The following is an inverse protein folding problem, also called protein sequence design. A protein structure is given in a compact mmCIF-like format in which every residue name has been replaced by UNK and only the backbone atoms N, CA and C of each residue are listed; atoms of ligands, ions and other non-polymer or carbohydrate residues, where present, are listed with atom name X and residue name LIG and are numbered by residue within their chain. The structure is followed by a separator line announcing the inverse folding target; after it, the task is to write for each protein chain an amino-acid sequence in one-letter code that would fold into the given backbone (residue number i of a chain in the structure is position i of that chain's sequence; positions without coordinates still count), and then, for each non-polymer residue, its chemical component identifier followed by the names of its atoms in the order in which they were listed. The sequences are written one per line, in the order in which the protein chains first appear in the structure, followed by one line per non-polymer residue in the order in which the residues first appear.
data_IF_116314815767
#
_entry.id   IF_116314815767
#
_cell.length_a   1.000
_cell.length_b   1.000
_cell.length_c   1.000
_cell.angle_alpha   90.00
_cell.angle_beta   90.00
_cell.angle_gamma   90.00
#
_symmetry.space_group_name_H-M   'P 1'
#
loop_
_entity.id
_entity.type
_entity.pdbx_description
1 polymer ?
#
# COMPACT_ATOMS: atom_id res chain seq x y z
N UNK A 1 -7.42 45.88 11.83
CA UNK A 1 -7.29 46.75 10.32
C UNK A 1 -5.74 46.78 9.48
N UNK A 2 -4.88 45.76 10.44
CA UNK A 2 -3.62 45.42 9.35
C UNK A 2 -3.33 44.71 9.01
N UNK A 3 -4.27 43.83 8.51
CA UNK A 3 -4.08 42.70 7.71
C UNK A 3 -4.39 42.88 5.98
N UNK A 4 -4.99 43.96 5.43
CA UNK A 4 -5.50 44.69 4.17
C UNK A 4 -4.29 45.52 3.54
N UNK A 5 -3.15 46.39 4.39
CA UNK A 5 -2.37 46.37 3.45
C UNK A 5 -0.87 45.92 3.59
N UNK A 6 -0.54 44.18 3.64
CA UNK A 6 0.19 43.56 3.18
C UNK A 6 -0.28 43.49 1.80
N UNK A 7 -1.28 42.67 1.59
CA UNK A 7 -1.19 42.41 -0.06
C UNK A 7 -1.73 43.09 -1.11
N UNK A 8 -1.49 44.52 -0.87
CA UNK A 8 -1.47 45.52 -2.21
C UNK A 8 -0.35 45.98 -2.29
N UNK A 9 1.18 45.40 -1.98
CA UNK A 9 2.06 46.20 -2.23
C UNK A 9 2.82 44.54 -3.21
N UNK A 10 2.05 43.42 -3.12
CA UNK A 10 3.33 42.19 -4.01
C UNK A 10 2.45 42.72 -5.51
N UNK A 11 1.39 42.90 -5.52
CA UNK A 11 0.72 42.98 -6.52
C UNK A 11 1.36 44.09 -7.95
N UNK A 12 1.77 45.28 -7.37
CA UNK A 12 2.25 46.42 -7.95
C UNK A 12 4.07 46.09 -8.23
N UNK A 13 4.88 45.66 -8.20
CA UNK A 13 6.14 45.32 -8.37
C UNK A 13 6.23 44.21 -9.41
N UNK A 14 5.06 43.28 -9.57
CA UNK A 14 4.92 42.26 -10.56
C UNK A 14 4.42 43.18 -12.28
N UNK A 15 4.14 44.44 -12.09
CA UNK A 15 3.25 44.92 -13.63
C UNK A 15 4.76 45.90 -13.85
N UNK A 16 5.55 46.04 -13.81
CA UNK A 16 6.91 46.97 -13.91
C UNK A 16 7.78 45.96 -14.39
N UNK A 17 7.90 44.80 -14.44
CA UNK A 17 9.03 44.45 -15.26
C UNK A 17 8.62 43.93 -16.34
N UNK A 18 7.43 44.16 -17.08
CA UNK A 18 7.20 43.61 -18.73
C UNK A 18 6.96 45.06 -19.28
N UNK A 19 7.97 46.02 -19.28
CA UNK A 19 7.18 47.35 -19.99
C UNK A 19 8.53 47.91 -20.57
N UNK A 20 9.92 47.17 -21.00
CA UNK A 20 10.81 47.89 -21.25
C UNK A 20 11.16 46.68 -21.95
N UNK A 21 11.19 46.52 -23.24
CA UNK A 21 11.55 45.65 -24.17
C UNK A 21 10.86 45.58 -25.77
N UNK A 22 10.49 46.73 -26.30
CA UNK A 22 10.16 47.32 -27.00
C UNK A 22 10.77 48.68 -27.44
N UNK A 23 11.38 48.91 -28.79
CA UNK A 23 12.10 50.42 -30.10
C UNK A 23 13.57 50.27 -29.69
N UNK A 24 14.22 49.53 -30.35
CA UNK A 24 14.76 50.62 -31.56
C UNK A 24 15.33 49.76 -32.58
N UNK A 25 14.46 50.21 -33.96
CA UNK A 25 15.26 49.40 -35.11
C UNK A 25 14.90 50.75 -35.92
N UNK A 26 14.91 51.47 -36.33
CA UNK A 26 15.54 52.44 -37.34
C UNK A 26 16.82 52.89 -38.27
N UNK A 27 17.15 52.58 -39.76
CA UNK A 27 17.41 53.05 -40.35
C UNK A 27 19.24 53.16 -40.40
N UNK A 28 20.02 52.32 -40.87
CA UNK A 28 20.70 53.05 -42.24
C UNK A 28 20.88 52.57 -43.36
N UNK A 29 21.06 52.86 -44.70
CA UNK A 29 21.09 52.11 -45.55
C UNK A 29 22.72 52.28 -45.75
N UNK A 30 24.12 51.77 -46.24
CA UNK A 30 24.84 51.79 -46.88
C UNK A 30 25.46 50.83 -48.20
N UNK A 31 25.22 51.44 -49.47
CA UNK A 31 25.53 50.57 -50.69
C UNK A 31 26.52 49.50 -51.07
N UNK A 32 26.51 48.58 -51.40
CA UNK A 32 27.34 47.51 -52.47
C UNK A 32 28.94 47.90 -52.25
N UNK A 33 29.38 46.05 -52.23
CA UNK A 33 30.40 45.61 -52.82
C UNK A 33 29.86 44.27 -52.70
N UNK A 34 30.02 43.65 -54.12
CA UNK A 34 29.59 42.23 -54.44
C UNK A 34 31.16 41.59 -54.40
N UNK A 35 31.20 40.90 -53.37
CA UNK A 35 32.43 39.87 -52.94
C UNK A 35 31.93 38.39 -52.88
N UNK A 36 32.16 37.29 -54.13
CA UNK A 36 32.09 36.16 -54.23
C UNK A 36 32.91 35.40 -53.27
N UNK A 37 32.56 35.04 -52.15
CA UNK A 37 33.36 34.23 -51.15
C UNK A 37 32.75 33.06 -51.28
N UNK A 38 34.05 32.04 -51.44
CA UNK A 38 33.52 30.71 -51.59
C UNK A 38 33.01 30.00 -50.62
N UNK A 39 32.27 28.86 -50.84
CA UNK A 39 31.20 28.35 -49.96
C UNK A 39 31.80 27.76 -48.96
N UNK A 40 31.02 28.49 -47.79
CA UNK A 40 31.17 27.94 -45.82
C UNK A 40 29.94 27.06 -46.09
N UNK A 41 30.20 25.77 -46.34
CA UNK A 41 28.78 24.78 -45.58
C UNK A 41 28.99 25.34 -43.82
N UNK A 42 27.53 25.92 -44.30
CA UNK A 42 27.22 26.17 -42.72
C UNK A 42 26.49 24.45 -42.67
N UNK A 43 27.60 24.05 -41.53
CA UNK A 43 26.54 23.10 -40.60
C UNK A 43 25.46 23.33 -40.00
N UNK A 44 24.40 22.94 -40.40
CA UNK A 44 23.10 23.18 -39.51
C UNK A 44 23.61 22.79 -38.13
N UNK A 45 23.80 23.78 -37.28
CA UNK A 45 23.80 23.71 -35.77
C UNK A 45 22.65 23.14 -35.44
N UNK A 46 23.10 21.37 -35.35
CA UNK A 46 21.69 20.50 -34.73
C UNK A 46 21.20 21.25 -33.43
N UNK A 47 20.54 21.71 -33.34
CA UNK A 47 19.60 22.27 -31.71
C UNK A 47 19.77 20.78 -30.81
N UNK A 48 20.61 20.96 -29.46
CA UNK A 48 20.73 19.90 -28.10
C UNK A 48 19.47 19.30 -28.19
N UNK A 49 18.79 18.18 -28.15
CA UNK A 49 17.52 17.65 -27.32
C UNK A 49 18.02 16.12 -26.65
N UNK A 50 17.32 16.41 -25.46
CA UNK A 50 17.21 15.10 -25.03
C UNK A 50 15.56 14.83 -25.36
N UNK A 51 15.46 13.48 -25.24
CA UNK A 51 13.25 13.12 -25.26
C UNK A 51 13.71 12.05 -25.06
N UNK A 52 12.58 11.09 -24.24
CA UNK A 52 12.00 9.86 -23.75
C UNK A 52 11.85 9.43 -25.55
N UNK A 53 12.42 8.42 -25.85
CA UNK A 53 12.25 7.22 -27.08
C UNK A 53 11.21 6.14 -26.42
N UNK A 54 11.27 5.96 -24.99
CA UNK A 54 10.53 4.95 -24.35
C UNK A 54 10.42 5.76 -23.09
N UNK A 55 8.75 5.89 -22.39
CA UNK A 55 8.32 6.04 -21.47
C UNK A 55 7.35 5.12 -20.88
N UNK A 56 6.83 5.75 -19.45
CA UNK A 56 5.54 4.81 -18.62
C UNK A 56 5.20 5.77 -18.05
N UNK A 57 4.06 6.03 -18.14
CA UNK A 57 3.38 6.97 -16.54
C UNK A 57 2.68 6.35 -15.62
N UNK A 58 2.87 4.73 -15.77
CA UNK A 58 1.74 4.00 -14.59
C UNK A 58 2.21 2.43 -14.85
N UNK A 59 2.75 2.02 -13.88
CA UNK A 59 3.29 0.87 -13.28
C UNK A 59 2.72 0.26 -12.13
N UNK A 60 2.82 -1.09 -11.77
CA UNK A 60 2.25 -1.90 -10.55
C UNK A 60 4.09 -1.50 -10.13
N UNK A 61 3.84 -1.67 -8.36
CA UNK A 61 5.02 -1.60 -7.75
C UNK A 61 5.11 -3.86 -7.73
N UNK A 62 6.62 -3.68 -7.75
CA UNK A 62 7.52 -4.69 -7.73
C UNK A 62 7.65 -5.25 -9.10
N UNK A 63 7.64 -4.37 -10.08
CA UNK A 63 8.12 -4.59 -11.57
C UNK A 63 9.38 -3.35 -11.81
N UNK A 64 9.75 -3.92 -12.61
CA UNK A 64 10.39 -3.10 -13.72
C UNK A 64 10.44 -2.70 -14.85
N UNK A 65 10.69 -1.24 -15.38
CA UNK A 65 10.72 -0.75 -16.61
C UNK A 65 12.25 -0.29 -17.18
N UNK A 66 12.49 0.12 -18.08
CA UNK A 66 13.65 0.60 -18.91
C UNK A 66 13.18 1.87 -19.94
N UNK A 67 13.12 2.61 -19.11
CA UNK A 67 13.61 4.41 -20.25
C UNK A 67 14.60 3.91 -21.27
N UNK A 68 14.35 4.37 -22.35
CA UNK A 68 15.28 4.75 -22.91
C UNK A 68 14.87 6.22 -23.69
N UNK A 69 16.34 6.80 -23.92
CA UNK A 69 15.98 8.48 -24.60
C UNK A 69 16.87 8.43 -26.20
N UNK A 70 16.25 9.47 -26.55
CA UNK A 70 17.02 10.01 -27.85
C UNK A 70 18.01 11.41 -27.30
N UNK A 71 19.24 11.15 -27.63
CA UNK A 71 20.08 12.69 -27.54
C UNK A 71 20.30 13.34 -28.95
N UNK A 72 19.97 14.32 -29.49
CA UNK A 72 20.92 15.15 -30.54
C UNK A 72 21.74 16.01 -30.27
N UNK A 73 22.83 16.29 -30.88
CA UNK A 73 23.15 17.66 -30.95
C UNK A 73 24.40 17.63 -30.19
N UNK A 74 24.92 16.45 -28.94
CA UNK A 74 25.64 16.39 -27.94
C UNK A 74 26.02 14.96 -27.60
N UNK A 75 27.22 14.49 -27.47
CA UNK A 75 27.32 13.12 -27.18
C UNK A 75 27.91 13.13 -25.17
N UNK A 76 26.73 13.59 -24.63
CA UNK A 76 27.00 14.08 -23.31
C UNK A 76 26.70 12.28 -22.70
N UNK A 77 27.34 11.62 -21.72
CA UNK A 77 26.39 10.46 -21.14
C UNK A 77 25.23 10.85 -20.52
N UNK A 78 24.41 9.58 -21.01
CA UNK A 78 23.02 9.60 -20.34
C UNK A 78 22.54 9.37 -19.16
N UNK A 79 22.84 10.15 -17.76
CA UNK A 79 22.25 9.50 -16.70
C UNK A 79 20.49 9.69 -16.16
N UNK A 80 20.07 8.95 -14.72
CA UNK A 80 18.64 8.66 -14.62
C UNK A 80 18.55 9.45 -13.40
N UNK A 81 17.39 9.47 -12.79
CA UNK A 81 17.90 10.27 -11.57
C UNK A 81 15.93 10.18 -11.21
N UNK A 82 15.63 9.04 -10.02
CA UNK A 82 14.58 9.50 -9.31
C UNK A 82 14.13 10.24 -8.09
N UNK A 83 13.44 11.08 -8.13
CA UNK A 83 12.42 12.23 -6.90
C UNK A 83 12.36 11.67 -6.09
N UNK A 84 11.91 10.20 -6.18
CA UNK A 84 11.34 9.59 -5.16
C UNK A 84 12.31 8.03 -4.98
N UNK A 85 13.42 7.63 -4.47
CA UNK A 85 13.85 6.58 -4.32
C UNK A 85 12.82 5.42 -3.61
N UNK A 86 11.99 5.97 -2.47
CA UNK A 86 11.24 5.00 -1.71
C UNK A 86 9.91 4.02 -2.72
N UNK A 87 9.76 4.75 -3.65
CA UNK A 87 8.15 4.88 -4.51
C UNK A 87 8.89 3.88 -5.97
N UNK A 88 10.45 4.20 -6.68
CA UNK A 88 11.05 3.81 -7.22
C UNK A 88 12.74 3.79 -7.15
N UNK A 89 13.10 2.92 -7.84
CA UNK A 89 14.90 3.09 -8.07
C UNK A 89 14.80 2.89 -9.21
N UNK A 90 16.12 3.79 -9.80
CA UNK A 90 16.42 3.31 -11.63
C UNK A 90 17.59 3.46 -11.09
N UNK A 91 18.58 3.01 -12.42
CA UNK A 91 19.79 2.82 -12.63
C UNK A 91 20.36 3.90 -13.83
N UNK A 92 21.80 3.79 -13.82
CA UNK A 92 22.37 4.77 -15.29
C UNK A 92 21.86 4.32 -16.65
N UNK A 93 21.47 3.02 -16.74
CA UNK A 93 21.03 2.68 -17.87
C UNK A 93 19.30 2.29 -17.99
N UNK A 94 18.55 3.56 -17.25
CA UNK A 94 17.47 3.82 -17.43
C UNK A 94 16.70 2.24 -16.93
N UNK A 95 17.05 1.29 -16.33
CA UNK A 95 16.28 0.29 -15.40
C UNK A 95 15.74 0.82 -14.27
N UNK A 96 14.29 0.96 -14.14
CA UNK A 96 13.82 1.45 -13.13
C UNK A 96 13.23 0.24 -12.08
N UNK A 97 13.44 0.01 -11.14
CA UNK A 97 12.54 -0.83 -10.36
C UNK A 97 11.49 -0.27 -9.04
N UNK A 98 10.44 -0.67 -9.37
CA UNK A 98 9.51 -0.49 -8.49
C UNK A 98 9.60 -0.79 -7.38
N UNK A 99 8.89 -0.42 -6.13
CA UNK A 99 9.32 -0.54 -4.49
C UNK A 99 7.87 -0.69 -3.94
N UNK A 100 7.21 0.71 -3.76
CA UNK A 100 5.61 0.97 -3.03
C UNK A 100 4.74 1.85 -3.92
N UNK A 101 3.77 1.88 -3.76
CA UNK A 101 2.76 2.82 -4.17
C UNK A 101 2.93 4.13 -4.10
N UNK A 102 2.73 5.07 -4.86
CA UNK A 102 2.96 6.34 -4.82
C UNK A 102 3.37 6.94 -6.19
N UNK A 103 4.04 8.14 -6.52
CA UNK A 103 4.39 9.06 -7.46
C UNK A 103 6.09 9.13 -7.74
N UNK A 104 7.13 9.50 -8.59
CA UNK A 104 7.82 10.01 -8.83
C UNK A 104 8.16 10.47 -10.00
N UNK A 105 9.18 11.27 -10.31
CA UNK A 105 9.19 11.61 -11.26
C UNK A 105 10.69 11.16 -11.42
N UNK A 106 10.97 10.40 -13.29
CA UNK A 106 12.03 10.01 -13.60
C UNK A 106 12.25 10.71 -14.56
N UNK A 107 13.91 11.54 -14.53
CA UNK A 107 14.67 12.85 -15.20
C UNK A 107 15.96 12.08 -15.63
N UNK A 108 15.87 12.01 -16.81
CA UNK A 108 17.18 11.95 -17.46
C UNK A 108 17.91 13.01 -17.81
N UNK A 109 19.13 12.80 -17.62
CA UNK A 109 20.04 14.21 -17.64
C UNK A 109 21.06 14.01 -18.96
N UNK A 110 21.59 14.81 -19.81
CA UNK A 110 22.74 14.82 -20.75
C UNK A 110 23.45 16.41 -20.38
N UNK A 111 24.19 16.72 -19.94
CA UNK A 111 25.33 17.58 -19.55
C UNK A 111 24.13 18.18 -19.13
N UNK A 112 23.75 19.87 -19.45
CA UNK A 112 22.65 20.88 -19.32
C UNK A 112 21.42 20.44 -19.54
N UNK A 113 21.21 19.22 -20.21
CA UNK A 113 19.81 18.81 -20.73
C UNK A 113 19.04 17.99 -20.04
N UNK A 114 18.17 18.55 -19.52
CA UNK A 114 16.85 17.22 -18.91
C UNK A 114 15.56 16.91 -19.31
N UNK A 115 15.41 15.87 -19.40
CA UNK A 115 13.58 15.49 -19.66
C UNK A 115 13.07 14.78 -18.50
N UNK A 116 11.69 15.24 -18.17
CA UNK A 116 11.24 14.30 -17.08
C UNK A 116 9.92 13.69 -17.43
N UNK A 117 9.69 12.72 -16.85
CA UNK A 117 8.43 11.68 -17.00
C UNK A 117 7.63 11.36 -15.41
N UNK A 118 6.47 11.72 -14.84
CA UNK A 118 5.82 11.48 -14.05
C UNK A 118 5.22 10.39 -13.74
N UNK A 119 5.60 9.01 -12.74
CA UNK A 119 5.62 7.53 -12.92
C UNK A 119 4.74 7.41 -11.81
N UNK A 120 3.46 7.25 -11.97
CA UNK A 120 2.66 6.73 -10.86
C UNK A 120 2.72 4.93 -10.73
N UNK A 121 3.04 4.57 -9.73
CA UNK A 121 3.31 3.41 -8.88
C UNK A 121 1.58 3.13 -8.15
N UNK A 122 1.28 1.87 -8.93
CA UNK A 122 -0.05 1.48 -8.55
C UNK A 122 0.10 0.23 -7.54
N UNK A 123 -0.87 -0.59 -6.53
CA UNK A 123 -0.25 -1.69 -5.54
C UNK A 123 -0.70 -2.57 -6.40
N UNK A 124 0.45 -3.79 -6.01
CA UNK A 124 0.26 -4.92 -6.38
C UNK A 124 -1.08 -5.74 -5.98
N UNK A 125 -1.34 -5.34 -4.86
CA UNK A 125 -3.30 -5.79 -4.80
C UNK A 125 -3.75 -4.76 -3.40
N UNK A 126 -4.53 -4.80 -2.93
CA UNK A 126 -5.25 -4.29 -2.01
C UNK A 126 -5.88 -5.62 -1.24
N UNK A 127 -5.12 -5.19 0.60
CA UNK A 127 -5.10 -6.12 1.39
C UNK A 127 -6.33 -5.88 2.84
N UNK A 128 -7.35 -5.97 2.63
CA UNK A 128 -8.15 -5.74 4.17
C UNK A 128 -7.41 -6.36 5.68
N UNK A 129 -7.21 -5.74 6.01
CA UNK A 129 -6.63 -5.84 7.79
C UNK A 129 -7.85 -5.75 8.52
N UNK A 130 -8.32 -6.73 9.95
CA UNK A 130 -9.39 -6.28 10.37
C UNK A 130 -8.99 -7.01 11.70
N UNK A 131 -8.27 -5.81 12.37
CA UNK A 131 -8.21 -6.25 14.18
C UNK A 131 -9.35 -6.45 15.02
N UNK A 132 -9.39 -7.64 15.40
CA UNK A 132 -10.67 -8.61 15.93
C UNK A 132 -11.53 -7.39 17.00
N UNK A 133 -12.16 -7.38 17.28
CA UNK A 133 -12.58 -6.39 18.28
C UNK A 133 -12.30 -4.76 18.80
N UNK A 134 -12.90 -4.40 19.75
CA UNK A 134 -12.51 -2.75 20.58
C UNK A 134 -12.93 -2.63 21.42
N UNK A 135 -12.28 -1.75 22.00
CA UNK A 135 -12.94 -1.04 23.32
C UNK A 135 -13.72 -0.49 24.05
N UNK A 136 -14.65 -0.50 22.62
CA UNK A 136 -16.41 -0.38 22.76
C UNK A 136 -17.21 -1.48 22.33
N UNK A 137 -17.76 -2.36 22.98
CA UNK A 137 -18.48 -3.38 22.06
C UNK A 137 -19.60 -2.69 21.46
N UNK A 138 -19.99 -3.46 20.04
CA UNK A 138 -21.20 -2.92 19.32
C UNK A 138 -22.12 -3.55 19.90
N UNK A 139 -23.19 -2.95 20.67
CA UNK A 139 -24.79 -3.54 21.32
C UNK A 139 -25.37 -4.22 20.20
N UNK A 140 -26.17 -4.93 20.83
CA UNK A 140 -27.50 -5.58 19.80
C UNK A 140 -26.76 -6.32 18.97
N UNK A 141 -27.93 -7.31 17.50
CA UNK A 141 -27.63 -8.02 17.39
C UNK A 141 -27.46 -7.33 15.50
N UNK A 142 -27.01 -8.69 14.61
CA UNK A 142 -26.65 -8.37 13.28
C UNK A 142 -27.12 -9.74 12.55
N UNK A 143 -27.48 -9.42 11.12
CA UNK A 143 -27.54 -10.56 10.41
C UNK A 143 -26.39 -11.61 10.32
N UNK A 144 -26.85 -12.88 10.06
CA UNK A 144 -25.24 -13.66 9.95
C UNK A 144 -24.63 -13.27 8.83
N UNK A 145 -25.66 -13.27 7.83
CA UNK A 145 -25.10 -13.10 6.22
C UNK A 145 -26.30 -12.24 5.71
N UNK A 146 -26.04 -12.26 3.95
CA UNK A 146 -26.55 -11.31 3.21
C UNK A 146 -28.31 -12.01 3.34
N UNK A 147 -29.43 -11.24 3.55
CA UNK A 147 -30.79 -11.56 3.87
C UNK A 147 -30.96 -13.06 4.84
N UNK A 148 -30.20 -13.36 5.98
CA UNK A 148 -30.21 -14.03 6.94
C UNK A 148 -31.18 -13.44 7.93
N UNK A 149 -32.11 -14.89 8.07
CA UNK A 149 -33.15 -14.12 9.61
C UNK A 149 -32.48 -14.74 10.35
N UNK A 150 -31.66 -15.43 10.49
CA UNK A 150 -30.65 -15.54 11.73
C UNK A 150 -29.55 -14.69 11.81
N UNK A 151 -29.76 -14.30 13.64
CA UNK A 151 -29.06 -12.80 13.82
C UNK A 151 -27.74 -13.60 14.80
N UNK A 152 -26.71 -12.53 14.72
CA UNK A 152 -25.44 -13.11 16.18
C UNK A 152 -24.87 -11.50 16.88
N UNK A 153 -24.52 -11.36 17.71
CA UNK A 153 -24.20 -10.20 18.70
C UNK A 153 -23.28 -9.74 17.57
N UNK A 154 -23.36 -8.62 17.85
CA UNK A 154 -22.47 -7.46 16.69
C UNK A 154 -20.76 -7.28 16.78
N UNK A 155 -20.59 -7.70 17.88
CA UNK A 155 -19.65 -8.11 18.74
C UNK A 155 -19.67 -8.70 19.61
N UNK A 156 -18.09 -8.66 20.58
CA UNK A 156 -17.76 -9.16 21.69
C UNK A 156 -16.82 -8.54 22.48
N UNK A 157 -16.38 -8.83 23.50
CA UNK A 157 -15.36 -7.88 24.47
C UNK A 157 -13.92 -8.64 23.89
N UNK A 158 -13.82 -9.66 23.13
CA UNK A 158 -12.55 -10.76 23.01
C UNK A 158 -12.27 -11.11 24.28
N UNK A 159 -11.35 -11.84 24.31
CA UNK A 159 -10.40 -12.37 25.25
C UNK A 159 -9.28 -11.45 25.99
N UNK A 160 -8.37 -11.73 26.80
CA UNK A 160 -7.74 -11.41 27.30
C UNK A 160 -6.57 -11.89 28.11
N UNK A 161 -5.27 -11.72 27.96
CA UNK A 161 -3.90 -12.12 28.67
C UNK A 161 -4.58 -12.37 29.78
N UNK A 162 -4.24 -14.04 30.32
CA UNK A 162 -4.46 -14.50 31.49
C UNK A 162 -3.02 -13.71 32.66
N UNK A 163 -1.85 -13.39 31.74
CA UNK A 163 -1.18 -13.29 32.75
C UNK A 163 -0.91 -11.74 32.71
N UNK A 164 -0.64 -10.96 31.46
CA UNK A 164 -0.88 -9.86 31.10
C UNK A 164 -1.52 -8.77 31.37
N UNK A 165 -2.72 -9.51 31.28
CA UNK A 165 -4.06 -8.71 31.56
C UNK A 165 -4.27 -7.82 30.10
N UNK A 166 -3.23 -8.08 29.38
CA UNK A 166 -3.47 -7.63 27.94
C UNK A 166 -5.26 -7.92 27.54
N UNK A 167 -5.95 -6.77 26.99
CA UNK A 167 -7.13 -6.77 26.07
C UNK A 167 -6.99 -7.56 24.69
N UNK A 168 -7.22 -8.50 23.70
CA UNK A 168 -7.42 -8.96 22.82
C UNK A 168 -7.36 -7.61 21.83
N UNK A 169 -8.62 -6.99 21.59
CA UNK A 169 -8.30 -5.88 20.94
C UNK A 169 -7.20 -4.53 20.85
N UNK A 170 -6.27 -4.73 22.06
CA UNK A 170 -4.80 -4.09 21.94
C UNK A 170 -3.85 -4.83 20.79
N UNK A 171 -3.80 -6.37 21.33
CA UNK A 171 -2.93 -7.58 20.81
C UNK A 171 -3.16 -7.57 19.20
N UNK A 172 -4.56 -7.43 19.04
CA UNK A 172 -4.99 -7.54 17.31
C UNK A 172 -4.64 -5.99 16.41
N UNK A 173 -4.72 -4.80 17.43
CA UNK A 173 -4.60 -4.13 17.00
C UNK A 173 -3.39 -3.25 16.07
N UNK A 174 -2.39 -4.09 17.44
CA UNK A 174 -0.96 -3.74 17.35
C UNK A 174 0.12 -4.19 16.53
N UNK A 175 -0.59 -5.61 15.88
CA UNK A 175 -0.53 -6.25 15.43
C UNK A 175 -0.55 -6.18 13.49
N UNK A 176 -2.02 -5.99 13.34
CA UNK A 176 -2.34 -5.11 12.35
C UNK A 176 -1.84 -3.96 12.27
N UNK A 177 -1.02 -3.08 13.09
CA UNK A 177 -0.78 -1.78 12.31
C UNK A 177 1.09 -2.29 11.81
N UNK A 178 1.45 -3.33 12.58
CA UNK A 178 2.74 -3.92 12.12
C UNK A 178 2.92 -4.32 10.62
N UNK A 179 1.63 -5.06 10.77
CA UNK A 179 1.03 -6.08 9.17
C UNK A 179 1.47 -4.92 7.94
N UNK A 180 0.07 -3.75 8.22
CA UNK A 180 -0.11 -2.78 7.39
C UNK A 180 1.74 -2.63 7.05
N UNK A 181 2.23 -1.58 7.91
CA UNK A 181 4.07 -1.47 7.80
C UNK A 181 4.48 -2.01 6.76
N UNK A 182 4.76 -3.45 6.78
CA UNK A 182 5.21 -4.20 6.37
C UNK A 182 4.76 -4.74 5.05
N UNK A 183 3.54 -4.93 4.77
CA UNK A 183 2.51 -5.02 3.73
C UNK A 183 2.79 -4.04 2.70
N UNK A 184 3.11 -2.70 3.07
CA UNK A 184 2.90 -1.30 2.57
C UNK A 184 4.50 -1.01 1.82
N UNK A 185 5.64 -1.63 2.85
CA UNK A 185 7.05 -1.88 1.77
C UNK A 185 7.02 -2.21 0.79
N UNK A 186 6.09 -3.89 0.39
CA UNK A 186 6.03 -4.93 -0.08
C UNK A 186 5.28 -4.19 -1.44
N UNK A 187 4.72 -3.22 -1.18
CA UNK A 187 4.03 -2.46 -2.25
C UNK A 187 2.91 -2.98 -2.54
N UNK A 188 1.98 -3.29 -1.40
CA UNK A 188 0.05 -3.78 -1.12
C UNK A 188 -0.31 -2.30 -1.03
N UNK A 189 -1.42 -1.88 -0.78
CA UNK A 189 -2.23 -0.88 -0.07
C UNK A 189 -3.47 -1.61 0.66
N UNK A 190 -3.10 -1.04 1.99
CA UNK A 190 -3.56 -1.60 2.98
C UNK A 190 -4.82 -1.14 3.57
N UNK A 191 -6.11 -1.41 3.64
CA UNK A 191 -6.86 -0.86 4.76
C UNK A 191 -7.31 -1.72 5.64
N UNK A 192 -7.49 -1.03 7.10
CA UNK A 192 -7.56 -1.25 7.96
C UNK A 192 -9.23 -0.93 8.58
N UNK A 193 -9.86 -1.67 9.04
CA UNK A 193 -11.36 -1.54 9.38
C UNK A 193 -11.41 -0.66 10.37
N UNK A 194 -10.11 -1.05 11.57
CA UNK A 194 -10.16 0.10 11.99
C UNK A 194 -8.71 0.98 12.42
N UNK A 195 -8.41 1.70 13.23
CA UNK A 195 -7.00 2.26 13.34
C UNK A 195 -6.93 2.57 14.98
N UNK A 196 -7.55 2.97 15.57
CA UNK A 196 -7.77 3.05 17.19
C UNK A 196 -8.97 2.15 17.72
N UNK A 197 -9.01 2.20 18.80
CA UNK A 197 -9.99 0.93 19.77
C UNK A 197 -11.35 2.10 20.29
N UNK A 198 -11.64 3.27 20.02
CA UNK A 198 -12.67 3.94 20.87
C UNK A 198 -13.83 4.09 20.08
N UNK A 199 -14.53 3.47 19.22
CA UNK A 199 -15.42 3.39 18.42
C UNK A 199 -15.73 1.71 18.78
N UNK A 200 -17.71 2.07 18.90
CA UNK A 200 -18.10 0.64 18.32
C UNK A 200 -18.05 -0.26 16.67
N UNK A 201 -17.64 -1.45 16.52
CA UNK A 201 -17.88 -1.34 15.18
C UNK A 201 -18.20 -2.98 15.17
N UNK A 202 -19.31 -3.27 14.58
CA UNK A 202 -19.84 -4.66 14.12
C UNK A 202 -19.02 -5.42 13.07
N UNK A 203 -19.31 -6.55 13.04
CA UNK A 203 -18.53 -7.71 12.28
C UNK A 203 -19.25 -7.36 10.61
N UNK A 204 -20.15 -7.23 10.82
CA UNK A 204 -20.94 -6.80 9.46
C UNK A 204 -20.40 -4.99 9.13
N UNK A 205 -20.43 -4.11 9.83
CA UNK A 205 -19.57 -2.82 9.27
C UNK A 205 -18.23 -3.44 9.10
N UNK A 206 -17.10 -3.94 9.64
CA UNK A 206 -16.15 -4.46 9.33
C UNK A 206 -15.58 -5.10 7.66
N UNK A 207 -16.53 -5.76 7.44
CA UNK A 207 -16.36 -6.36 5.95
C UNK A 207 -17.09 -5.71 5.51
N UNK A 208 -17.97 -4.91 5.21
CA UNK A 208 -18.32 -3.80 4.59
C UNK A 208 -17.07 -2.51 4.63
N UNK A 209 -16.59 -2.56 5.67
CA UNK A 209 -15.25 -1.22 4.87
C UNK A 209 -14.60 -2.10 4.10
N UNK A 210 -14.16 -3.47 4.11
CA UNK A 210 -13.07 -3.92 3.12
C UNK A 210 -14.26 -4.09 1.61
N UNK A 211 -15.44 -4.49 1.58
CA UNK A 211 -15.87 -4.36 0.63
C UNK A 211 -15.84 -3.14 0.02
N UNK A 212 -16.22 -2.12 0.49
CA UNK A 212 -15.80 -0.32 0.01
C UNK A 212 -14.69 -0.61 -0.54
N UNK A 213 -13.91 -0.91 0.04
CA UNK A 213 -12.25 -0.75 -0.42
C UNK A 213 -11.76 -1.71 -1.54
N UNK A 214 -12.91 -2.80 -2.22
CA UNK A 214 -12.40 -3.65 -3.47
C UNK A 214 -11.11 -4.64 -2.89
N UNK A 215 -11.09 -4.34 -1.57
CA UNK A 215 -10.22 -5.46 -1.41
C UNK A 215 -10.24 -7.08 -2.26
N UNK A 216 -8.63 -6.94 -2.46
CA UNK A 216 -8.76 -8.46 -3.02
C UNK A 216 -8.66 -9.68 -2.27
N UNK A 217 -8.17 -9.41 -0.47
CA UNK A 217 -8.60 -10.28 0.32
C UNK A 217 -8.66 -9.89 1.69
N UNK A 218 -9.09 -10.30 2.54
CA UNK A 218 -9.64 -9.72 3.71
C UNK A 218 -9.28 -10.94 4.79
N UNK A 219 -8.63 -10.13 5.57
CA UNK A 219 -7.85 -11.12 7.12
C UNK A 219 -8.22 -10.50 8.27
N UNK A 220 -8.86 -11.57 9.23
CA UNK A 220 -9.52 -11.00 10.43
C UNK A 220 -8.56 -11.88 11.65
N UNK A 221 -7.56 -11.03 11.90
CA UNK A 221 -6.80 -11.30 13.34
C UNK A 221 -7.34 -11.31 14.50
N UNK A 222 -7.24 -12.22 15.41
CA UNK A 222 -7.68 -12.54 16.88
C UNK A 222 -6.98 -13.47 17.11
N UNK A 223 -7.01 -13.85 18.59
CA UNK A 223 -6.27 -14.28 19.61
C UNK A 223 -6.99 -15.07 20.46
N UNK A 224 -6.95 -16.58 20.28
CA UNK A 224 -8.13 -17.28 21.17
C UNK A 224 -8.31 -17.59 22.32
N UNK A 225 -9.44 -17.88 22.74
CA UNK A 225 -8.90 -18.14 24.97
C UNK A 225 -10.29 -19.38 24.85
N UNK A 226 -9.80 -20.28 25.91
CA UNK A 226 -10.75 -20.95 26.79
C UNK A 226 -9.95 -21.38 27.94
N UNK A 227 -10.99 -21.85 28.86
CA UNK A 227 -11.36 -21.96 30.01
C UNK A 227 -9.57 -23.15 30.48
N UNK A 228 -9.17 -23.69 29.39
CA UNK A 228 -8.58 -25.33 29.85
C UNK A 228 -6.84 -24.48 28.95
N UNK A 229 -6.49 -23.83 30.17
CA UNK A 229 -4.80 -23.13 29.89
C UNK A 229 -3.72 -23.89 29.22
N UNK A 230 -3.88 -24.86 29.38
CA UNK A 230 -2.83 -25.88 28.72
C UNK A 230 -2.78 -25.83 27.13
N UNK A 231 -3.94 -25.45 26.60
CA UNK A 231 -4.07 -25.11 25.07
C UNK A 231 -3.20 -24.09 24.51
N UNK A 232 -2.46 -24.25 23.44
CA UNK A 232 -2.28 -23.51 22.46
C UNK A 232 -2.13 -23.53 21.21
N UNK A 233 -1.09 -23.16 20.69
CA UNK A 233 -0.79 -22.88 18.92
C UNK A 233 -2.25 -21.88 18.46
N UNK A 234 -1.89 -22.02 17.11
CA UNK A 234 -2.57 -21.33 16.02
C UNK A 234 -3.35 -21.78 15.34
N UNK A 235 -4.60 -20.94 14.71
CA UNK A 235 -5.65 -21.20 13.82
C UNK A 235 -6.19 -20.99 13.01
N UNK A 236 -6.58 -20.70 11.88
CA UNK A 236 -7.18 -20.55 10.47
C UNK A 236 -8.67 -21.27 10.73
N UNK A 237 -9.43 -20.12 10.03
CA UNK A 237 -10.59 -20.24 9.70
C UNK A 237 -11.01 -19.78 8.49
N UNK A 238 -11.98 -20.39 7.71
CA UNK A 238 -12.55 -20.17 6.40
C UNK A 238 -13.86 -20.41 5.99
N UNK A 239 -14.87 -19.94 5.28
CA UNK A 239 -16.16 -20.67 5.07
C UNK A 239 -16.22 -21.53 4.44
N UNK A 240 -16.99 -22.47 4.37
CA UNK A 240 -17.03 -24.05 4.35
C UNK A 240 -17.77 -23.71 2.85
N UNK A 241 -17.72 -24.83 1.97
CA UNK A 241 -17.86 -24.89 0.31
C UNK A 241 -19.62 -24.83 0.49
N UNK A 242 -20.27 -25.31 1.50
CA UNK A 242 -21.63 -25.17 1.78
C UNK A 242 -22.26 -24.02 2.43
N UNK A 243 -21.49 -22.92 2.68
CA UNK A 243 -21.60 -21.33 3.13
C UNK A 243 -22.73 -20.81 2.09
N UNK A 244 -23.89 -20.60 2.75
CA UNK A 244 -25.10 -19.76 1.48
C UNK A 244 -25.01 -18.86 0.95
N UNK A 245 -24.16 -17.97 1.96
CA UNK A 245 -23.44 -16.34 1.31
C UNK A 245 -22.21 -16.59 0.72
N UNK A 246 -21.12 -17.40 1.08
CA UNK A 246 -19.66 -16.63 0.63
C UNK A 246 -19.07 -18.09 0.19
N UNK A 247 -20.16 -19.31 0.24
CA UNK A 247 -19.17 -20.73 -0.51
C UNK A 247 -18.87 -20.83 -1.52
N UNK A 248 -18.62 -20.26 -2.83
CA UNK A 248 -17.92 -19.65 -3.59
C UNK A 248 -16.59 -18.85 -3.66
N UNK A 249 -16.40 -18.28 -2.34
CA UNK A 249 -14.81 -18.07 -1.79
C UNK A 249 -13.94 -19.08 -1.06
N UNK A 250 -14.92 -20.07 -1.06
CA UNK A 250 -14.56 -21.38 -0.21
C UNK A 250 -12.71 -21.93 -0.22
N UNK A 251 -13.19 -22.31 -1.51
CA UNK A 251 -11.86 -22.94 -1.87
C UNK A 251 -10.27 -21.70 -2.00
N UNK A 252 -11.01 -20.51 -2.39
CA UNK A 252 -9.75 -19.16 -2.10
C UNK A 252 -9.46 -18.81 -0.74
N UNK A 253 -10.12 -18.69 0.14
CA UNK A 253 -10.52 -18.51 1.61
C UNK A 253 -9.64 -20.01 2.54
N UNK A 254 -9.77 -20.85 1.72
CA UNK A 254 -9.33 -22.04 2.53
C UNK A 254 -7.65 -21.82 1.58
N UNK A 255 -7.51 -21.37 0.77
CA UNK A 255 -5.59 -21.41 0.34
C UNK A 255 -4.97 -20.34 1.39
N UNK A 256 -6.14 -18.86 1.65
CA UNK A 256 -4.93 -18.11 2.17
C UNK A 256 -5.02 -18.20 3.45
N UNK A 257 -6.09 -18.89 3.89
CA UNK A 257 -5.81 -19.48 5.34
C UNK A 257 -4.63 -20.57 5.45
N UNK A 258 -4.25 -20.86 4.85
CA UNK A 258 -3.32 -22.04 4.83
C UNK A 258 -2.41 -21.37 4.63
N UNK A 259 -1.63 -20.80 3.88
CA UNK A 259 -1.00 -19.85 3.19
C UNK A 259 -0.11 -18.83 4.48
N UNK A 260 -0.91 -18.09 5.23
CA UNK A 260 -0.99 -17.49 6.11
C UNK A 260 -1.05 -18.40 7.82
N UNK A 261 -1.01 -18.99 8.26
CA UNK A 261 -1.38 -20.06 9.02
C UNK A 261 0.32 -20.72 8.97
N UNK A 262 0.74 -21.59 7.40
CA UNK A 262 1.87 -22.32 7.61
C UNK A 262 3.02 -21.13 7.75
N UNK A 263 2.88 -19.89 6.89
CA UNK A 263 3.97 -19.17 7.13
C UNK A 263 4.21 -17.94 8.17
N UNK A 264 3.13 -18.11 9.50
CA UNK A 264 3.11 -18.02 10.39
C UNK A 264 3.88 -18.52 11.49
N UNK A 265 3.33 -20.14 11.76
CA UNK A 265 3.99 -20.93 12.45
C UNK A 265 5.33 -21.55 12.03
N UNK A 266 5.67 -21.38 10.69
CA UNK A 266 7.08 -21.60 10.64
C UNK A 266 7.71 -20.37 10.88
N UNK A 267 7.64 -19.17 11.26
CA UNK A 267 8.33 -17.83 11.30
C UNK A 267 8.15 -17.92 13.30
N UNK A 268 7.55 -18.00 13.90
CA UNK A 268 7.16 -18.10 14.79
C UNK A 268 7.70 -19.40 16.12
N UNK A 269 7.57 -20.52 14.87
CA UNK A 269 7.45 -21.84 15.99
C UNK A 269 6.25 -22.56 16.82
N UNK A 270 5.80 -21.17 16.50
CA UNK A 270 4.12 -21.49 17.04
C UNK A 270 3.67 -23.09 16.68
N UNK A 271 2.35 -23.72 17.62
CA UNK A 271 2.00 -25.37 17.28
C UNK A 271 0.96 -25.11 16.38
N UNK A 272 1.01 -25.55 15.08
CA UNK A 272 -0.20 -25.33 13.72
C UNK A 272 -1.38 -26.42 14.62
N UNK A 273 -2.48 -25.69 14.99
CA UNK A 273 -3.67 -26.58 15.31
C UNK A 273 -4.25 -27.05 14.04
N UNK A 274 -5.10 -25.85 13.72
CA UNK A 274 -6.44 -26.39 12.92
C UNK A 274 -6.52 -25.04 11.64
N UNK A 275 -6.91 -25.67 10.87
CA UNK A 275 -7.40 -25.21 9.33
C UNK A 275 -9.06 -25.52 9.63
N UNK A 276 -9.89 -24.31 9.73
CA UNK A 276 -11.41 -25.36 9.81
C UNK A 276 -12.43 -24.45 9.13
N UNK A 277 -13.14 -25.29 8.67
CA UNK A 277 -14.30 -24.32 7.92
C UNK A 277 -15.60 -24.18 9.68
N UNK A 278 -15.64 -22.48 9.30
CA UNK A 278 -17.11 -21.49 10.02
C UNK A 278 -17.56 -20.90 9.15
N UNK A 279 -19.06 -21.25 9.54
CA UNK A 279 -20.37 -20.53 8.38
C UNK A 279 -21.05 -19.83 9.74
N UNK A 280 -20.59 -19.70 10.66
CA UNK A 280 -21.28 -18.76 12.02
C UNK A 280 -20.55 -17.19 12.54
N UNK A 281 -19.86 -17.21 11.45
CA UNK A 281 -18.96 -15.92 11.49
C UNK A 281 -19.56 -14.42 10.22
N UNK A 282 -20.22 -14.07 10.96
CA UNK A 282 -20.92 -12.72 10.35
C UNK A 282 -19.95 -11.89 9.78
N UNK A 283 -18.92 -10.87 10.19
CA UNK A 283 -17.74 -10.69 9.60
C UNK A 283 -17.25 -11.12 8.33
N UNK A 284 -17.23 -12.92 8.18
CA UNK A 284 -16.81 -13.70 6.99
C UNK A 284 -18.05 -13.93 6.18
N UNK A 285 -18.92 -13.96 6.37
CA UNK A 285 -20.38 -13.74 5.55
C UNK A 285 -20.66 -12.82 4.72
N UNK A 286 -20.06 -11.71 5.06
CA UNK A 286 -20.61 -10.10 4.53
C UNK A 286 -19.14 -9.83 3.44
N UNK A 287 -18.27 -11.03 3.44
CA UNK A 287 -17.26 -10.46 2.99
C UNK A 287 -17.42 -10.97 0.93
N UNK A 288 -16.94 -10.01 0.28
CA UNK A 288 -17.35 -10.15 -1.27
C UNK A 288 -15.77 -10.48 -1.84
N UNK A 289 -14.92 -10.87 -0.93
CA UNK A 289 -13.32 -11.20 -1.56
C UNK A 289 -13.20 -12.32 -0.10
N UNK A 290 -12.03 -13.36 -0.80
CA UNK A 290 -11.58 -14.72 -0.11
C UNK A 290 -11.42 -13.94 1.10
N UNK A 291 -11.44 -14.33 2.28
CA UNK A 291 -11.35 -14.40 3.88
C UNK A 291 -10.69 -14.89 4.71
N UNK A 292 -10.16 -14.72 5.70
CA UNK A 292 -9.86 -15.59 6.35
C UNK A 292 -10.25 -14.89 8.20
N UNK A 293 -10.25 -15.49 9.37
CA UNK A 293 -9.53 -15.30 10.40
C UNK A 293 -8.70 -16.37 11.25
N UNK A 294 -7.36 -15.70 11.54
CA UNK A 294 -6.48 -16.07 11.79
C UNK A 294 -6.65 -15.76 13.71
N UNK A 295 -6.57 -16.75 14.19
CA UNK A 295 -6.07 -17.65 15.84
C UNK A 295 -4.81 -17.10 16.14
N UNK A 296 -3.85 -16.11 16.37
CA UNK A 296 -2.29 -16.27 16.00
C UNK A 296 -2.27 -17.13 17.76
N UNK A 297 -2.64 -17.40 18.26
CA UNK A 297 -2.42 -18.16 19.54
C UNK A 297 -3.33 -18.05 20.77
N UNK A 298 -3.62 -19.08 21.73
CA UNK A 298 -3.78 -18.73 23.39
C UNK A 298 -3.93 -17.35 24.37
N UNK A 299 -4.67 -16.53 24.08
CA UNK A 299 -3.94 -15.33 25.60
C UNK A 299 -4.73 -16.33 26.98
N UNK A 300 -5.41 -17.67 26.93
CA UNK A 300 -5.58 -17.60 27.97
C UNK A 300 -4.35 -18.73 28.17
N UNK A 301 -3.74 -19.29 27.74
CA UNK A 301 -2.25 -20.01 27.63
C UNK A 301 -1.18 -18.90 28.14
N UNK A 302 -0.34 -18.74 29.69
CA UNK A 302 0.42 -18.41 29.93
C UNK A 302 1.75 -18.54 29.28
N UNK A 303 2.24 -18.79 28.36
CA UNK A 303 3.29 -19.39 27.89
C UNK A 303 2.71 -18.28 26.54
N UNK A 304 2.00 -18.63 26.00
CA UNK A 304 1.82 -17.73 24.60
C UNK A 304 1.13 -16.10 24.79
N UNK A 305 0.63 -16.42 25.66
CA UNK A 305 0.62 -14.73 26.73
C UNK A 305 1.20 -13.79 26.60
N UNK A 306 2.35 -14.19 27.47
CA UNK A 306 3.95 -13.73 27.56
C UNK A 306 4.49 -13.55 26.55
N UNK A 307 4.51 -14.14 25.54
CA UNK A 307 5.32 -14.43 24.09
C UNK A 307 4.78 -13.37 23.43
N UNK A 308 2.82 -13.10 23.16
CA UNK A 308 2.11 -12.28 22.58
C UNK A 308 2.64 -10.84 23.11
N UNK A 309 2.80 -10.64 24.30
CA UNK A 309 2.78 -9.29 24.98
C UNK A 309 4.39 -8.47 24.46
N UNK A 310 5.22 -9.50 23.53
CA UNK A 310 6.48 -8.85 23.62
C UNK A 310 6.87 -8.25 22.41
N UNK A 311 6.96 -7.10 22.15
CA UNK A 311 7.19 -6.87 20.62
C UNK A 311 8.17 -7.05 19.55
N UNK A 312 8.94 -8.22 19.65
CA UNK A 312 9.77 -9.21 19.31
C UNK A 312 8.85 -10.24 18.52
N UNK A 313 7.92 -11.20 19.50
CA UNK A 313 7.02 -11.84 19.08
C UNK A 313 6.03 -11.56 18.41
N UNK A 314 5.49 -10.25 18.47
CA UNK A 314 4.37 -9.65 17.64
C UNK A 314 5.23 -9.44 16.27
N UNK A 315 6.54 -8.66 16.01
CA UNK A 315 6.92 -8.71 14.77
C UNK A 315 7.20 -9.76 14.15
N UNK A 316 7.74 -10.91 14.60
CA UNK A 316 7.18 -12.21 14.11
C UNK A 316 6.07 -13.20 13.77
N UNK A 317 5.15 -12.99 14.30
CA UNK A 317 3.83 -12.96 13.84
C UNK A 317 3.18 -12.30 12.30
N UNK A 318 3.77 -10.86 12.69
CA UNK A 318 3.36 -9.79 11.65
C UNK A 318 3.93 -10.16 10.22
N UNK A 319 5.48 -10.48 10.35
CA UNK A 319 6.21 -11.16 9.28
C UNK A 319 6.00 -12.08 8.61
N UNK A 320 5.59 -13.39 9.72
CA UNK A 320 5.00 -14.99 9.03
C UNK A 320 3.75 -14.48 8.52
N UNK A 321 2.49 -13.56 8.63
CA UNK A 321 1.44 -13.65 8.18
C UNK A 321 1.57 -12.68 6.88
N UNK A 322 2.37 -11.91 6.66
CA UNK A 322 2.54 -11.08 5.45
C UNK A 322 3.49 -12.24 4.76
N UNK A 323 4.45 -12.87 5.16
CA UNK A 323 4.84 -13.82 4.10
C UNK A 323 3.60 -14.63 3.43
N UNK A 324 2.89 -15.25 4.36
CA UNK A 324 1.83 -16.39 3.71
C UNK A 324 1.01 -15.60 2.92
N UNK A 325 0.84 -13.72 3.11
CA UNK A 325 0.26 -13.25 1.98
C UNK A 325 0.52 -13.03 0.68
N UNK A 326 2.34 -12.96 0.86
CA UNK A 326 2.86 -13.37 -0.49
C UNK A 326 2.67 -14.61 -1.33
N UNK A 327 3.03 -15.32 -0.44
CA UNK A 327 2.51 -17.07 -0.90
C UNK A 327 1.17 -16.93 -1.40
N UNK A 328 0.27 -16.57 -1.27
CA UNK A 328 -1.01 -16.71 -1.24
C UNK A 328 -1.09 -16.18 -2.77
N UNK A 329 -0.66 -14.98 -2.58
CA UNK A 329 -0.48 -14.00 -3.99
C UNK A 329 0.48 -14.58 -5.32
N UNK A 330 1.20 -15.80 -4.84
CA UNK A 330 2.68 -15.91 -5.85
C UNK A 330 4.09 -15.23 -5.89
N UNK A 331 4.14 -14.34 -5.01
CA UNK A 331 5.31 -13.21 -4.72
C UNK A 331 6.61 -13.69 -4.17
#
# INVERSE_FOLDING_TARGET
MEKKKFEKLHIQHILWMLATAFILSLLFPVAGKTLVAAGAETSADTAEEIRFTKSTTKIKAGKTYTFKVSLTGTNEPVTFKSSNKKVAKINNQGKMTTIRTGTTNITAYAGSLAVSVKVTVTPKKIVALDPGHTGVVASGTEPLGPGSKTRKAKDASGTRGVVTKIPEYKLTLSLAKKMKKLLEARGYKVVMTRTNSKKALSCVSRAKIANKAKADIYVRIHADGIDNHSVSGASALYPSKSNPYVGKLSKKSKKLSKCILNAMCKKTKAKKRSLSARDDLSGSNWAKMPVTLIEVGFMTNPAEDRKMATDKYRNKLAQGMVDGIDDYFGY
#
